data_IF_614018724149
#
_entry.id   IF_614018724149
#
_cell.length_a   1.000
_cell.length_b   1.000
_cell.length_c   1.000
_cell.angle_alpha   90.00
_cell.angle_beta   90.00
_cell.angle_gamma   90.00
#
_symmetry.space_group_name_H-M   'P 1'
#
loop_
_entity.id
_entity.type
_entity.pdbx_description
1 polymer ?
#
# COMPACT_ATOMS: atom_id res chain seq x y z
N UNK A 1 -56.37 36.58 -104.15
CA UNK A 1 -56.27 37.17 -102.41
C UNK A 1 -54.90 36.50 -102.28
N UNK A 2 -54.08 37.49 -101.51
CA UNK A 2 -52.97 37.39 -101.17
C UNK A 2 -52.54 36.21 -100.04
N UNK A 3 -52.12 35.57 -100.64
CA UNK A 3 -51.78 34.80 -98.92
C UNK A 3 -49.93 35.40 -98.42
N UNK A 4 -50.49 36.03 -96.88
CA UNK A 4 -49.58 36.53 -96.11
C UNK A 4 -48.70 35.25 -95.68
N UNK A 5 -47.34 34.83 -96.04
CA UNK A 5 -46.76 33.92 -95.18
C UNK A 5 -45.95 34.59 -94.04
N UNK A 6 -45.87 34.30 -92.93
CA UNK A 6 -45.51 34.49 -91.40
C UNK A 6 -43.96 34.07 -91.36
N UNK A 7 -43.33 35.37 -91.09
CA UNK A 7 -41.87 35.34 -91.25
C UNK A 7 -40.91 34.96 -89.18
N UNK A 8 -40.30 33.78 -89.61
CA UNK A 8 -39.81 32.53 -88.47
C UNK A 8 -39.00 33.58 -87.62
N UNK A 9 -38.77 33.96 -86.30
CA UNK A 9 -37.75 34.20 -86.28
C UNK A 9 -38.12 32.86 -85.00
N UNK A 10 -36.55 32.64 -84.43
CA UNK A 10 -35.32 31.91 -83.87
C UNK A 10 -35.15 32.74 -82.96
N UNK A 11 -35.05 32.80 -81.18
CA UNK A 11 -33.83 33.00 -80.75
C UNK A 11 -33.79 32.09 -80.27
N UNK A 12 -32.25 31.41 -79.95
CA UNK A 12 -31.51 30.60 -78.57
C UNK A 12 -31.49 29.55 -77.70
N UNK A 13 -30.60 28.74 -78.08
CA UNK A 13 -30.23 27.42 -77.67
C UNK A 13 -30.84 27.68 -75.28
N UNK A 14 -31.27 26.94 -75.41
CA UNK A 14 -31.71 26.88 -73.46
C UNK A 14 -30.46 25.77 -73.01
N UNK A 15 -29.06 26.49 -72.52
CA UNK A 15 -28.09 25.59 -71.66
C UNK A 15 -29.20 24.31 -70.78
N UNK A 16 -28.26 23.19 -70.40
CA UNK A 16 -29.35 22.22 -70.24
C UNK A 16 -29.35 22.48 -68.59
N UNK A 17 -30.55 22.32 -67.75
CA UNK A 17 -30.53 22.28 -66.68
C UNK A 17 -29.40 21.41 -65.77
N UNK A 18 -28.77 21.93 -64.25
CA UNK A 18 -28.16 21.33 -63.80
C UNK A 18 -28.59 20.18 -62.89
N UNK A 19 -28.43 18.66 -62.95
CA UNK A 19 -28.93 17.66 -62.22
C UNK A 19 -28.81 18.56 -60.95
N UNK A 20 -30.05 17.45 -60.41
CA UNK A 20 -29.90 17.65 -58.48
C UNK A 20 -28.72 16.95 -57.76
N UNK A 21 -28.43 17.72 -56.49
CA UNK A 21 -27.62 17.34 -55.95
C UNK A 21 -27.94 16.38 -55.36
N UNK A 22 -27.17 15.06 -55.33
CA UNK A 22 -27.28 13.78 -54.47
C UNK A 22 -27.59 14.19 -52.99
N UNK A 23 -28.50 13.18 -52.42
CA UNK A 23 -28.63 13.24 -50.48
C UNK A 23 -27.46 12.82 -50.32
N UNK A 24 -27.72 13.37 -48.71
CA UNK A 24 -26.36 13.13 -47.56
C UNK A 24 -26.67 12.17 -47.59
N UNK A 25 -25.54 11.07 -47.76
CA UNK A 25 -25.71 9.77 -47.38
C UNK A 25 -25.71 9.48 -45.49
N UNK A 26 -25.95 8.25 -44.93
CA UNK A 26 -26.61 8.18 -43.74
C UNK A 26 -25.28 8.18 -42.44
N UNK A 27 -25.23 8.85 -41.35
CA UNK A 27 -24.47 8.69 -40.75
C UNK A 27 -23.42 7.21 -40.14
N UNK A 28 -22.38 7.02 -40.00
CA UNK A 28 -21.90 5.89 -39.61
C UNK A 28 -22.58 5.27 -38.38
N UNK A 29 -22.41 4.05 -37.84
CA UNK A 29 -22.63 3.38 -36.86
C UNK A 29 -21.36 3.66 -35.57
N UNK A 30 -22.27 3.90 -34.36
CA UNK A 30 -21.51 4.21 -33.30
C UNK A 30 -20.53 3.02 -32.73
N UNK A 31 -19.32 3.39 -32.57
CA UNK A 31 -18.08 2.38 -32.62
C UNK A 31 -19.02 1.12 -30.97
N UNK A 32 -18.38 0.36 -31.15
CA UNK A 32 -18.17 -0.32 -29.45
C UNK A 32 -18.00 0.14 -27.99
N UNK A 33 -18.64 -0.21 -27.20
CA UNK A 33 -18.00 0.03 -25.75
C UNK A 33 -16.78 -0.48 -25.31
N UNK A 34 -15.43 0.25 -25.14
CA UNK A 34 -14.65 -0.58 -24.47
C UNK A 34 -14.56 -1.58 -23.27
N UNK A 35 -14.10 -2.58 -23.08
CA UNK A 35 -13.46 -3.44 -22.04
C UNK A 35 -13.80 -3.06 -21.26
N UNK A 36 -14.60 -3.68 -20.03
CA UNK A 36 -14.50 -3.38 -18.86
C UNK A 36 -13.13 -3.24 -17.82
N UNK A 37 -12.84 -2.20 -17.49
CA UNK A 37 -11.43 -1.81 -16.57
C UNK A 37 -11.83 -3.54 -15.42
N UNK A 38 -10.33 -4.01 -15.37
CA UNK A 38 -10.19 -5.40 -14.24
C UNK A 38 -10.13 -4.60 -12.24
N UNK A 39 -10.80 -5.04 -11.47
CA UNK A 39 -11.45 -5.32 -10.53
C UNK A 39 -10.12 -5.17 -9.73
N UNK A 40 -9.61 -4.00 -9.43
CA UNK A 40 -8.11 -4.03 -8.88
C UNK A 40 -8.38 -4.55 -7.62
N UNK A 41 -8.04 -5.49 -6.85
CA UNK A 41 -7.45 -5.92 -5.82
C UNK A 41 -6.79 -5.12 -4.81
N UNK A 42 -7.50 -4.24 -3.76
CA UNK A 42 -6.48 -3.93 -2.94
C UNK A 42 -5.08 -4.43 -2.37
N UNK A 43 -4.05 -3.63 -2.53
CA UNK A 43 -3.25 -4.34 -2.17
C UNK A 43 -2.76 -4.62 -0.43
N UNK A 44 -2.35 -5.41 -0.21
CA UNK A 44 -2.58 -6.63 1.17
C UNK A 44 -0.72 -6.36 1.34
N UNK A 45 -0.43 -6.18 3.21
CA UNK A 45 0.82 -6.41 3.81
C UNK A 45 0.80 -6.24 5.17
N UNK A 46 0.42 -7.40 5.67
CA UNK A 46 0.19 -7.45 7.33
C UNK A 46 1.33 -8.50 7.73
N UNK A 47 2.20 -8.51 8.85
CA UNK A 47 2.77 -9.70 10.27
C UNK A 47 2.32 -8.99 11.14
N UNK A 48 2.58 -10.17 11.59
CA UNK A 48 2.71 -10.47 13.75
C UNK A 48 3.37 -11.86 13.78
N UNK A 49 4.17 -11.58 14.58
CA UNK A 49 5.60 -12.17 14.83
C UNK A 49 5.54 -12.12 16.71
N UNK A 50 6.48 -13.09 17.15
CA UNK A 50 6.61 -13.07 18.37
C UNK A 50 8.07 -13.64 18.94
N UNK A 51 8.83 -12.83 20.03
CA UNK A 51 10.18 -14.36 20.47
C UNK A 51 9.61 -15.41 20.78
N UNK A 52 9.75 -15.93 20.54
CA UNK A 52 10.51 -17.54 21.21
C UNK A 52 10.38 -17.87 22.40
N UNK A 53 10.11 -19.25 22.66
CA UNK A 53 10.28 -19.12 24.89
C UNK A 53 11.36 -19.17 24.79
N UNK A 54 12.15 -18.73 26.14
CA UNK A 54 13.71 -19.03 26.68
C UNK A 54 14.40 -18.00 25.77
N UNK A 55 13.97 -17.47 24.59
CA UNK A 55 14.92 -16.61 24.02
C UNK A 55 15.22 -15.31 24.75
N UNK A 56 16.09 -14.92 25.75
CA UNK A 56 16.43 -13.28 26.22
C UNK A 56 16.77 -12.13 25.20
N UNK A 57 16.41 -11.23 24.84
CA UNK A 57 16.87 -10.05 23.70
C UNK A 57 17.82 -10.15 23.15
N UNK A 58 18.26 -9.78 21.79
CA UNK A 58 19.17 -10.16 20.55
C UNK A 58 20.60 -9.76 21.78
N UNK A 59 21.69 -10.41 21.29
CA UNK A 59 23.32 -10.85 21.81
C UNK A 59 24.06 -9.14 21.92
N UNK A 60 23.41 -8.81 20.88
CA UNK A 60 23.80 -7.09 20.56
C UNK A 60 23.91 -5.77 20.35
N UNK A 61 24.03 -4.92 21.54
CA UNK A 61 23.27 -3.62 21.28
C UNK A 61 23.36 -3.21 19.85
N UNK A 62 22.71 -2.76 19.42
CA UNK A 62 22.27 -1.57 17.80
C UNK A 62 21.77 -3.08 17.23
N UNK A 63 21.63 -3.99 17.20
CA UNK A 63 21.00 -4.70 16.02
C UNK A 63 19.52 -4.62 16.43
N UNK A 64 18.93 -5.28 15.35
CA UNK A 64 17.58 -5.59 15.32
C UNK A 64 16.65 -6.46 16.19
N UNK A 65 15.79 -6.63 17.29
CA UNK A 65 15.26 -7.69 17.97
C UNK A 65 14.69 -8.47 16.77
N UNK A 66 15.05 -9.67 16.79
CA UNK A 66 14.54 -10.89 16.11
C UNK A 66 13.59 -11.92 16.79
N UNK A 67 11.98 -11.12 16.37
CA UNK A 67 10.81 -11.80 16.70
C UNK A 67 10.60 -13.19 15.48
N UNK A 68 11.01 -14.33 15.98
CA UNK A 68 11.67 -15.53 15.11
C UNK A 68 10.16 -16.35 14.78
N UNK A 69 9.06 -16.50 16.11
CA UNK A 69 7.95 -16.89 15.90
C UNK A 69 6.88 -16.06 14.70
N UNK A 70 6.52 -16.78 14.08
CA UNK A 70 5.57 -16.03 13.10
C UNK A 70 4.58 -17.04 13.21
N UNK A 71 3.27 -15.78 13.19
CA UNK A 71 2.05 -15.79 13.64
C UNK A 71 1.39 -15.36 12.31
N UNK A 72 1.27 -14.58 11.76
CA UNK A 72 1.05 -14.21 10.46
C UNK A 72 2.49 -13.96 9.44
N UNK A 73 2.62 -13.69 8.01
CA UNK A 73 3.49 -13.34 7.20
C UNK A 73 2.96 -13.87 5.57
N UNK A 74 1.92 -13.70 5.76
CA UNK A 74 1.91 -14.43 3.85
C UNK A 74 1.67 -13.93 2.70
N UNK A 75 2.70 -12.43 2.84
CA UNK A 75 2.94 -11.40 2.29
C UNK A 75 4.91 -11.32 2.02
N UNK A 76 5.43 -11.86 2.90
CA UNK A 76 6.96 -12.12 3.08
C UNK A 76 7.05 -10.91 3.44
N UNK A 77 6.61 -10.00 3.79
CA UNK A 77 7.35 -8.59 4.07
C UNK A 77 8.08 -8.53 5.05
N UNK A 78 8.04 -9.33 6.20
CA UNK A 78 8.76 -9.54 7.02
C UNK A 78 9.70 -11.10 7.08
N UNK A 79 10.94 -10.10 7.30
CA UNK A 79 12.00 -11.78 7.57
C UNK A 79 12.84 -11.90 9.05
N UNK A 80 12.09 -13.07 9.59
CA UNK A 80 12.69 -13.16 10.97
C UNK A 80 13.86 -13.81 11.29
N UNK A 81 14.75 -13.56 10.17
CA UNK A 81 16.15 -13.90 10.16
C UNK A 81 16.96 -12.49 10.56
N UNK A 82 16.27 -11.53 10.40
CA UNK A 82 17.07 -10.15 10.59
C UNK A 82 16.18 -9.21 11.00
N UNK A 83 15.04 -9.70 11.75
CA UNK A 83 13.89 -9.01 12.45
C UNK A 83 13.86 -7.55 11.82
N UNK A 84 13.61 -7.55 10.56
CA UNK A 84 12.77 -6.55 9.69
C UNK A 84 11.56 -6.47 8.57
N UNK A 85 10.91 -5.63 9.14
CA UNK A 85 10.15 -5.64 8.06
C UNK A 85 10.88 -4.88 6.58
N UNK A 86 10.39 -4.91 5.46
CA UNK A 86 10.48 -4.20 4.17
C UNK A 86 9.27 -3.88 3.29
N UNK A 87 9.20 -2.66 3.16
CA UNK A 87 8.11 -1.86 2.66
C UNK A 87 8.04 -3.09 1.10
N UNK A 88 6.68 -2.96 0.60
CA UNK A 88 6.72 -3.32 -0.98
C UNK A 88 5.37 -2.78 -1.41
N UNK A 89 4.58 -2.00 -0.82
CA UNK A 89 3.42 -1.33 -0.89
C UNK A 89 3.43 0.03 -0.52
N UNK A 90 3.29 1.06 -1.25
CA UNK A 90 3.43 2.84 -0.15
C UNK A 90 1.89 2.68 0.14
N UNK A 91 2.13 3.40 1.13
CA UNK A 91 1.04 3.78 1.80
C UNK A 91 1.14 4.11 3.33
N UNK A 92 0.53 3.86 3.81
CA UNK A 92 0.59 4.41 5.41
C UNK A 92 0.70 3.08 6.25
N UNK A 93 1.09 2.74 7.23
CA UNK A 93 1.42 1.27 8.24
C UNK A 93 1.22 2.19 9.56
N UNK A 94 0.55 0.84 10.05
CA UNK A 94 0.65 0.51 11.80
C UNK A 94 1.97 -0.10 12.11
N UNK A 95 2.53 0.14 13.33
CA UNK A 95 3.16 -0.81 14.05
C UNK A 95 3.11 -0.81 15.53
N UNK A 96 2.89 -1.91 15.90
CA UNK A 96 2.73 -2.29 17.54
C UNK A 96 3.69 -3.21 18.17
N UNK A 97 4.05 -2.97 18.88
CA UNK A 97 5.18 -3.81 20.09
C UNK A 97 4.62 -4.33 21.24
N UNK A 98 4.28 -4.85 21.46
CA UNK A 98 3.37 -5.30 23.10
C UNK A 98 4.54 -6.06 23.89
N UNK A 99 5.64 -5.97 24.54
CA UNK A 99 6.28 -6.56 25.24
C UNK A 99 6.27 -6.97 26.75
N UNK A 100 6.35 -8.17 27.21
CA UNK A 100 6.71 -8.55 28.49
C UNK A 100 7.96 -8.35 28.91
N UNK A 101 7.95 -7.38 30.01
CA UNK A 101 9.23 -7.16 30.91
C UNK A 101 9.17 -7.88 32.08
N UNK A 102 10.93 -8.45 31.99
CA UNK A 102 10.89 -9.26 33.62
C UNK A 102 12.60 -9.47 33.44
N UNK A 103 12.97 -9.55 34.57
CA UNK A 103 14.37 -9.82 34.93
C UNK A 103 15.47 -8.23 34.51
N UNK A 104 15.09 -7.09 33.72
CA UNK A 104 15.69 -6.16 33.49
C UNK A 104 14.32 -4.95 33.14
N UNK A 105 14.82 -3.71 33.21
CA UNK A 105 14.06 -2.84 32.27
C UNK A 105 14.18 -2.92 31.06
N UNK A 106 13.41 -2.38 30.04
CA UNK A 106 13.15 -2.43 29.11
C UNK A 106 12.64 -1.00 28.38
N UNK A 107 14.10 -1.06 27.45
CA UNK A 107 13.92 0.06 26.54
C UNK A 107 13.78 0.08 24.98
N UNK A 108 12.77 0.25 24.06
CA UNK A 108 13.22 -0.20 22.38
C UNK A 108 12.71 1.12 21.86
N UNK A 109 13.34 1.41 20.48
CA UNK A 109 13.14 1.93 19.59
C UNK A 109 12.20 1.30 18.70
N UNK A 110 11.64 2.10 17.87
CA UNK A 110 11.09 1.59 16.49
C UNK A 110 11.74 2.66 15.72
N UNK A 111 12.27 1.84 14.96
CA UNK A 111 13.17 2.15 14.04
C UNK A 111 12.83 1.85 12.22
N UNK A 112 12.94 3.42 11.74
CA UNK A 112 12.60 3.59 10.36
C UNK A 112 14.01 3.88 9.65
N UNK A 113 14.70 3.30 8.51
CA UNK A 113 15.60 3.13 7.79
C UNK A 113 16.86 3.98 8.69
N UNK A 114 17.32 2.95 9.74
CA UNK A 114 18.26 3.16 10.92
C UNK A 114 18.13 5.03 11.44
N UNK A 115 17.20 5.28 11.28
CA UNK A 115 15.94 6.12 12.75
C UNK A 115 15.32 5.96 13.70
N UNK A 116 15.44 6.57 14.46
CA UNK A 116 14.46 6.12 15.66
C UNK A 116 13.30 7.10 15.79
N UNK A 117 11.61 6.75 15.47
CA UNK A 117 11.18 7.01 14.46
C UNK A 117 10.16 7.69 16.31
N UNK A 118 10.14 6.64 17.28
CA UNK A 118 9.45 7.14 18.37
C UNK A 118 10.21 5.36 19.12
N UNK A 119 10.82 6.12 20.81
CA UNK A 119 11.62 5.50 21.66
C UNK A 119 10.42 4.96 22.80
N UNK A 120 10.33 4.09 23.40
CA UNK A 120 9.88 3.70 24.65
C UNK A 120 10.18 3.11 25.41
N UNK A 121 9.64 3.11 27.01
CA UNK A 121 10.81 2.65 28.53
C UNK A 121 9.85 2.15 29.61
N UNK A 122 9.93 1.10 30.26
CA UNK A 122 9.35 0.55 31.41
C UNK A 122 10.41 -0.02 32.33
N UNK A 123 10.49 0.79 33.40
CA UNK A 123 10.98 0.56 34.83
C UNK A 123 11.10 -0.83 35.25
N UNK A 124 11.61 -1.71 35.41
CA UNK A 124 11.63 -3.21 35.84
C UNK A 124 11.74 -2.93 37.71
N UNK A 125 11.04 -2.75 39.09
CA UNK A 125 11.89 -2.49 40.17
C UNK A 125 12.00 -4.18 40.66
N UNK A 126 12.48 -5.15 39.59
CA UNK A 126 12.59 -6.71 40.52
C UNK A 126 11.90 -6.90 40.92
N UNK A 127 10.11 -7.04 40.66
CA UNK A 127 8.80 -7.24 40.80
C UNK A 127 9.42 -8.98 40.71
N UNK A 128 8.60 -9.88 41.48
CA UNK A 128 8.52 -11.36 41.37
C UNK A 128 7.75 -11.86 40.26
N UNK A 129 7.04 -11.01 39.13
CA UNK A 129 6.54 -11.31 38.16
C UNK A 129 6.53 -10.34 37.25
N UNK A 130 6.26 -10.62 35.80
CA UNK A 130 6.44 -9.64 34.82
C UNK A 130 5.95 -8.28 35.12
N UNK A 131 6.06 -7.51 34.19
CA UNK A 131 5.29 -5.96 33.78
C UNK A 131 5.19 -6.22 32.04
N UNK A 132 4.57 -4.92 31.46
CA UNK A 132 4.13 -5.05 30.39
C UNK A 132 4.81 -3.47 29.81
N UNK A 133 5.35 -3.44 28.77
CA UNK A 133 5.79 -2.37 27.56
C UNK A 133 4.79 -1.91 26.28
N UNK A 134 4.11 -1.17 25.89
CA UNK A 134 3.75 -1.05 24.55
C UNK A 134 3.89 0.18 24.18
N UNK A 135 4.28 -0.22 22.70
CA UNK A 135 4.52 1.19 22.08
C UNK A 135 4.14 0.99 20.37
N UNK A 136 3.97 2.09 19.79
CA UNK A 136 3.32 1.61 18.34
C UNK A 136 3.60 3.17 17.72
N UNK A 137 3.25 2.99 16.75
CA UNK A 137 3.53 4.48 15.51
C UNK A 137 2.88 4.16 14.13
N UNK A 138 2.05 5.32 13.44
CA UNK A 138 1.59 5.26 12.11
C UNK A 138 3.18 5.59 11.46
N UNK A 139 3.31 5.02 10.43
CA UNK A 139 4.57 5.24 9.30
C UNK A 139 3.88 5.48 7.93
N UNK A 140 4.63 6.60 7.49
CA UNK A 140 3.97 6.61 6.20
C UNK A 140 5.55 5.80 5.32
N UNK A 141 5.23 4.53 4.48
CA UNK A 141 6.39 4.30 4.06
C UNK A 141 6.34 3.82 2.62
N UNK A 142 7.50 3.92 2.00
CA UNK A 142 7.68 3.76 0.20
C UNK A 142 8.12 2.23 0.01
N UNK A 143 8.51 1.75 -1.25
CA UNK A 143 9.05 0.59 -1.91
C UNK A 143 10.50 0.66 -0.73
N UNK A 144 10.91 -0.28 -0.10
CA UNK A 144 12.77 -0.67 0.27
C UNK A 144 12.45 -0.08 1.61
N UNK A 145 11.24 0.97 1.79
CA UNK A 145 11.56 1.31 3.51
C UNK A 145 11.40 0.26 4.68
N UNK A 146 12.52 0.21 5.27
CA UNK A 146 12.68 -0.91 6.60
C UNK A 146 12.45 -0.52 7.93
N UNK A 147 11.52 -1.53 8.33
CA UNK A 147 10.80 -0.45 9.96
C UNK A 147 11.59 -2.35 11.02
N UNK A 148 12.14 -1.58 11.95
CA UNK A 148 12.36 -2.89 12.64
C UNK A 148 12.41 -2.34 14.31
N UNK A 149 12.46 -3.60 15.24
CA UNK A 149 12.58 -3.32 16.87
C UNK A 149 14.10 -3.64 17.07
N UNK A 150 14.21 -2.15 17.81
CA UNK A 150 15.77 -2.02 18.20
C UNK A 150 16.03 -1.57 19.86
N UNK A 151 17.11 -2.57 20.66
CA UNK A 151 17.48 -2.04 21.83
C UNK A 151 18.26 -1.04 21.43
N UNK A 152 18.08 0.09 22.15
CA UNK A 152 19.09 1.27 22.46
C UNK A 152 20.82 1.01 22.87
N UNK A 153 20.21 0.17 24.24
CA UNK A 153 20.73 0.41 25.74
C UNK A 153 21.24 -1.05 26.12
N UNK A 154 22.20 -1.62 26.13
CA UNK A 154 22.86 -3.16 26.63
C UNK A 154 21.65 -3.65 28.16
N UNK A 155 21.87 -2.16 28.88
CA UNK A 155 21.05 -2.26 30.53
C UNK A 155 19.87 -2.65 30.51
N UNK A 156 18.93 -2.39 29.27
CA UNK A 156 17.65 -2.60 29.30
C UNK A 156 16.84 -3.29 28.27
N UNK A 157 17.02 -4.65 28.50
CA UNK A 157 17.57 -5.75 27.68
C UNK A 157 16.34 -6.53 28.01
N UNK A 158 15.23 -5.80 28.80
CA UNK A 158 14.04 -6.86 30.17
C UNK A 158 12.81 -7.31 28.73
N UNK A 159 13.17 -7.52 27.36
CA UNK A 159 12.08 -8.48 26.53
C UNK A 159 12.22 -9.55 27.00
N UNK A 160 10.76 -10.51 27.40
CA UNK A 160 10.78 -11.61 27.80
C UNK A 160 9.56 -12.97 26.97
N UNK A 161 9.30 -13.64 27.52
CA UNK A 161 8.77 -14.73 26.52
C UNK A 161 8.75 -15.87 27.36
N UNK A 162 7.62 -16.33 28.01
CA UNK A 162 7.45 -17.75 28.31
C UNK A 162 6.12 -18.53 27.65
N UNK A 163 5.81 -19.80 28.63
CA UNK A 163 4.39 -20.00 28.24
C UNK A 163 3.27 -19.74 28.46
N UNK A 164 3.11 -18.40 29.41
CA UNK A 164 1.93 -17.69 29.93
C UNK A 164 2.00 -16.35 29.09
N UNK A 165 3.43 -15.85 28.58
CA UNK A 165 3.49 -14.36 27.92
C UNK A 165 4.37 -14.20 27.37
N UNK A 166 3.91 -13.34 26.55
CA UNK A 166 4.42 -13.23 24.83
C UNK A 166 5.10 -11.85 24.47
N UNK A 167 6.14 -11.30 24.01
CA UNK A 167 6.62 -10.25 23.36
C UNK A 167 6.48 -10.67 21.74
N UNK A 168 5.33 -9.54 21.22
CA UNK A 168 5.29 -9.60 19.68
C UNK A 168 5.31 -8.38 19.29
N UNK A 169 5.51 -8.33 17.85
CA UNK A 169 5.70 -7.21 16.79
C UNK A 169 4.68 -7.58 15.86
N UNK A 170 4.24 -6.66 15.45
CA UNK A 170 2.81 -6.32 14.34
C UNK A 170 2.89 -5.31 13.31
N UNK A 171 2.39 -5.54 12.83
CA UNK A 171 2.68 -4.55 11.73
C UNK A 171 1.88 -4.63 10.30
N UNK A 172 1.04 -3.86 9.71
CA UNK A 172 0.24 -4.05 8.84
C UNK A 172 -0.02 -2.37 7.73
N UNK A 173 -0.38 -2.71 6.68
CA UNK A 173 -0.27 -1.51 5.71
C UNK A 173 -2.18 -0.92 6.29
N UNK A 174 -2.45 0.27 6.50
CA UNK A 174 -3.24 1.04 6.53
C UNK A 174 -4.29 1.02 5.52
N UNK A 175 -3.70 2.10 4.73
CA UNK A 175 -4.19 2.67 3.20
C UNK A 175 -2.90 2.61 2.30
N UNK A 176 -3.05 2.44 0.88
CA UNK A 176 -2.21 2.68 0.24
C UNK A 176 -2.23 3.75 -0.71
N UNK A 177 -0.88 4.20 -0.86
CA UNK A 177 -1.04 5.54 -1.72
C UNK A 177 -1.62 5.80 -3.32
N UNK A 178 -1.82 4.10 -3.66
CA UNK A 178 -2.33 4.33 -4.92
C UNK A 178 -3.54 4.73 -5.41
N UNK A 179 -3.71 5.60 -5.81
CA UNK A 179 -4.75 7.24 -6.67
C UNK A 179 -5.77 6.15 -7.63
N UNK A 180 -5.49 5.17 -7.66
CA UNK A 180 -5.98 4.72 -9.40
C UNK A 180 -6.80 2.88 -8.78
N UNK A 181 -7.19 2.76 -7.65
CA UNK A 181 -7.90 1.63 -7.51
C UNK A 181 -9.24 2.42 -7.87
N UNK A 182 -9.89 2.55 -9.31
CA UNK A 182 -11.14 3.25 -9.58
C UNK A 182 -12.40 2.67 -9.45
N UNK A 183 -12.60 2.69 -7.77
CA UNK A 183 -13.71 1.72 -7.20
C UNK A 183 -14.38 2.79 -6.45
N UNK A 184 -13.85 3.82 -5.70
CA UNK A 184 -14.84 4.64 -4.96
C UNK A 184 -14.42 6.10 -4.74
N UNK A 185 -14.16 6.48 -6.03
CA UNK A 185 -14.73 8.34 -6.75
C UNK A 185 -15.84 8.13 -7.41
#
# INVERSE_FOLDING_TARGET
MKTVKHVVFTPLEATGVRGLTGDRGDPGEKGERGQPGECAVAPKSAFSVKLSQGQTSPLNVGDAVRFDTILINEQGDYNSETGRFTCKVPGVYYFAVHATVYRASLQFDLMKNGHAVASYFQFYGNWPKPASLSGGSLLHLIPGDQVWVQMALSEYNGFYSSTKTDSSFTGFLVYSDWKNSAVFA
#
